data_IF_107056185579
#
_entry.id   IF_107056185579
#
_cell.length_a   1.000
_cell.length_b   1.000
_cell.length_c   1.000
_cell.angle_alpha   90.00
_cell.angle_beta   90.00
_cell.angle_gamma   90.00
#
_symmetry.space_group_name_H-M   'P 1'
#
loop_
_entity.id
_entity.type
_entity.pdbx_description
1 polymer ?
#
# COMPACT_ATOMS: atom_id res chain seq x y z
N UNK A 1 -49.28 29.21 27.10
CA UNK A 1 -50.58 29.15 26.51
C UNK A 1 -50.53 27.89 25.39
N UNK A 2 -50.50 26.53 25.95
CA UNK A 2 -51.52 25.77 25.57
C UNK A 2 -50.25 25.13 24.64
N UNK A 3 -49.55 23.61 25.01
CA UNK A 3 -49.93 22.12 25.56
C UNK A 3 -51.24 21.79 24.51
N UNK A 4 -50.94 20.80 24.02
CA UNK A 4 -51.76 18.92 23.45
C UNK A 4 -50.90 17.97 23.10
N UNK A 5 -50.31 17.43 23.95
CA UNK A 5 -50.51 16.06 24.01
C UNK A 5 -50.87 15.30 23.05
N UNK A 6 -50.05 13.57 23.36
CA UNK A 6 -50.20 12.72 22.84
C UNK A 6 -51.95 12.19 22.78
N UNK A 7 -52.08 10.89 21.91
CA UNK A 7 -52.50 10.14 22.65
C UNK A 7 -52.00 8.16 22.54
N UNK A 8 -51.46 7.51 23.73
CA UNK A 8 -51.04 6.02 23.62
C UNK A 8 -52.45 5.38 23.21
N UNK A 9 -52.54 4.16 22.27
CA UNK A 9 -53.66 3.25 22.69
C UNK A 9 -52.74 1.68 22.65
N UNK A 10 -52.93 0.74 23.84
CA UNK A 10 -52.54 0.04 24.01
C UNK A 10 -53.18 -1.37 23.50
N UNK A 11 -52.24 -2.26 23.19
CA UNK A 11 -52.67 -3.79 23.41
C UNK A 11 -54.23 -4.48 23.41
N UNK A 12 -54.46 -5.01 22.97
CA UNK A 12 -55.73 -5.90 22.62
C UNK A 12 -55.28 -7.31 21.62
N UNK A 13 -55.10 -8.67 22.68
CA UNK A 13 -54.79 -10.22 22.39
C UNK A 13 -56.16 -10.75 22.31
N UNK A 14 -56.55 -11.54 21.31
CA UNK A 14 -57.43 -12.63 21.37
C UNK A 14 -57.96 -12.97 19.57
N UNK A 15 -57.48 -14.24 18.88
CA UNK A 15 -57.98 -15.32 19.40
C UNK A 15 -58.39 -16.02 17.72
N UNK A 16 -57.88 -17.35 17.24
CA UNK A 16 -58.49 -18.35 16.42
C UNK A 16 -59.08 -18.06 15.44
N UNK A 17 -58.64 -19.03 14.46
CA UNK A 17 -59.42 -19.91 13.60
C UNK A 17 -59.58 -19.66 12.01
N UNK A 18 -58.83 -19.99 10.97
CA UNK A 18 -59.14 -21.34 9.85
C UNK A 18 -59.91 -20.50 8.47
N UNK A 19 -59.03 -20.50 7.50
CA UNK A 19 -59.80 -21.20 6.28
C UNK A 19 -59.41 -20.61 5.15
N UNK A 20 -58.68 -21.40 4.13
CA UNK A 20 -59.04 -21.11 2.53
C UNK A 20 -58.21 -19.97 1.58
N UNK A 21 -57.80 -20.98 1.02
CA UNK A 21 -56.75 -20.68 -0.26
C UNK A 21 -57.75 -19.42 -1.38
N UNK A 22 -57.43 -18.88 -2.10
CA UNK A 22 -56.41 -18.87 -3.43
C UNK A 22 -55.78 -18.06 -3.46
N UNK A 23 -54.64 -18.21 -4.37
CA UNK A 23 -53.24 -17.35 -5.08
C UNK A 23 -54.24 -17.01 -6.39
N UNK A 24 -53.19 -15.89 -7.18
CA UNK A 24 -51.69 -15.70 -6.81
C UNK A 24 -51.79 -14.10 -7.39
N UNK A 25 -50.88 -13.21 -6.96
CA UNK A 25 -49.99 -12.22 -7.90
C UNK A 25 -48.56 -12.29 -7.55
N UNK A 26 -47.93 -12.78 -7.99
CA UNK A 26 -46.06 -12.81 -8.61
C UNK A 26 -45.69 -11.26 -8.70
N UNK A 27 -44.79 -11.33 -7.50
CA UNK A 27 -43.98 -10.19 -7.37
C UNK A 27 -42.66 -10.93 -6.95
N UNK A 28 -42.03 -11.67 -7.66
CA UNK A 28 -40.83 -12.27 -7.26
C UNK A 28 -39.91 -11.09 -7.48
N UNK A 29 -39.56 -10.16 -6.03
CA UNK A 29 -38.00 -9.35 -5.95
C UNK A 29 -36.67 -10.46 -6.02
N UNK A 30 -36.02 -10.76 -7.53
CA UNK A 30 -35.30 -11.34 -7.48
C UNK A 30 -33.90 -11.20 -6.97
N UNK A 31 -33.79 -11.42 -5.38
CA UNK A 31 -32.68 -11.22 -4.68
C UNK A 31 -31.57 -11.35 -5.32
N UNK A 32 -30.84 -11.10 -6.04
CA UNK A 32 -29.80 -11.12 -6.76
C UNK A 32 -28.97 -11.47 -5.41
N UNK A 33 -28.51 -12.46 -4.86
CA UNK A 33 -27.35 -12.71 -4.33
C UNK A 33 -26.23 -12.64 -4.54
N UNK A 34 -25.52 -11.82 -4.22
CA UNK A 34 -24.20 -11.65 -5.04
C UNK A 34 -23.40 -13.08 -3.62
N UNK A 35 -22.82 -13.49 -5.05
CA UNK A 35 -22.71 -15.04 -5.06
C UNK A 35 -20.82 -14.81 -4.90
N UNK A 36 -20.13 -14.06 -4.11
CA UNK A 36 -18.71 -14.40 -4.00
C UNK A 36 -18.43 -15.62 -3.81
N UNK A 37 -18.18 -16.49 -4.87
CA UNK A 37 -17.42 -17.66 -4.64
C UNK A 37 -16.14 -17.62 -3.53
N UNK A 38 -16.71 -18.28 -2.35
CA UNK A 38 -15.84 -18.69 -1.81
C UNK A 38 -14.14 -19.27 -2.03
N UNK A 39 -13.25 -18.71 -1.89
CA UNK A 39 -12.54 -19.56 -2.66
C UNK A 39 -12.04 -21.09 -2.48
N UNK A 40 -11.95 -21.80 -3.36
CA UNK A 40 -11.83 -23.10 -2.72
C UNK A 40 -10.77 -23.24 -1.84
N UNK A 41 -11.19 -24.35 -0.34
CA UNK A 41 -9.80 -23.47 0.39
C UNK A 41 -9.32 -24.61 0.18
N UNK A 42 -9.38 -25.64 -0.33
CA UNK A 42 -8.70 -27.28 -0.90
C UNK A 42 -7.71 -27.24 -1.23
N UNK A 43 -7.64 -26.82 -2.51
CA UNK A 43 -6.55 -26.93 -3.51
C UNK A 43 -5.31 -26.52 -3.33
N UNK A 44 -4.98 -24.77 -2.94
CA UNK A 44 -4.18 -24.17 -2.82
C UNK A 44 -3.86 -23.75 -1.31
N UNK A 45 -4.54 -24.14 -0.24
CA UNK A 45 -3.66 -24.19 1.26
C UNK A 45 -2.85 -25.43 1.86
N UNK A 46 -2.66 -26.12 0.72
CA UNK A 46 -1.77 -27.95 1.52
C UNK A 46 -0.84 -27.33 0.76
N UNK A 47 -0.55 -26.30 -0.47
CA UNK A 47 0.66 -26.76 -1.05
C UNK A 47 1.60 -25.77 -1.00
N UNK A 48 2.32 -25.58 0.68
CA UNK A 48 3.34 -24.36 0.46
C UNK A 48 2.83 -23.95 2.11
N UNK A 49 3.93 -25.08 3.00
CA UNK A 49 4.64 -24.31 4.42
C UNK A 49 5.04 -23.86 4.27
N UNK A 50 5.50 -22.48 3.61
CA UNK A 50 6.88 -21.65 3.48
C UNK A 50 7.35 -21.81 5.16
N UNK A 51 7.86 -22.07 5.68
CA UNK A 51 8.63 -21.66 7.14
C UNK A 51 9.09 -20.89 7.53
N UNK A 52 8.86 -20.25 8.33
CA UNK A 52 9.27 -19.19 8.95
C UNK A 52 10.42 -19.33 8.95
N UNK A 53 11.11 -18.27 8.63
CA UNK A 53 12.78 -18.25 9.17
C UNK A 53 12.68 -18.17 10.61
N UNK A 54 13.55 -19.06 11.13
CA UNK A 54 13.84 -19.31 12.91
C UNK A 54 15.48 -18.66 12.64
N UNK A 55 16.10 -17.77 13.36
CA UNK A 55 17.15 -16.97 13.81
C UNK A 55 17.11 -17.51 15.31
N UNK A 56 18.69 -18.31 15.42
CA UNK A 56 19.19 -17.71 16.86
C UNK A 56 19.58 -16.14 17.57
N UNK A 57 19.39 -15.39 16.23
CA UNK A 57 19.57 -13.88 17.15
C UNK A 57 18.67 -13.36 18.12
N UNK A 58 19.38 -12.99 19.09
CA UNK A 58 18.68 -12.23 20.33
C UNK A 58 18.07 -10.80 19.74
N UNK A 59 18.55 -10.17 18.73
CA UNK A 59 18.30 -9.10 18.69
C UNK A 59 17.02 -9.02 17.30
N UNK A 60 17.06 -9.83 16.13
CA UNK A 60 16.33 -9.90 14.97
C UNK A 60 15.12 -10.94 15.47
N UNK A 61 13.83 -10.41 14.68
CA UNK A 61 12.60 -11.67 14.77
C UNK A 61 12.82 -12.60 13.98
N UNK A 62 12.92 -12.34 12.48
CA UNK A 62 13.36 -13.58 11.92
C UNK A 62 14.32 -13.79 11.30
N UNK A 63 15.28 -13.15 11.19
CA UNK A 63 16.37 -13.38 10.21
C UNK A 63 17.62 -12.51 10.43
N UNK A 64 19.19 -13.15 10.39
CA UNK A 64 20.21 -12.36 10.92
C UNK A 64 20.10 -11.19 9.47
N UNK A 65 19.55 -12.06 8.59
CA UNK A 65 19.74 -10.73 7.52
C UNK A 65 18.54 -8.89 7.50
N UNK A 66 17.98 -8.88 8.65
CA UNK A 66 16.91 -8.07 8.75
C UNK A 66 17.73 -6.98 9.44
N UNK A 67 18.99 -7.22 9.59
CA UNK A 67 19.90 -6.24 9.49
C UNK A 67 20.30 -5.16 8.38
N UNK A 68 20.46 -6.08 7.16
CA UNK A 68 20.34 -5.38 6.35
C UNK A 68 19.32 -4.09 5.87
N UNK A 69 17.77 -4.48 5.93
CA UNK A 69 17.06 -3.10 5.25
C UNK A 69 16.81 -2.20 6.82
N UNK A 70 17.23 -3.05 8.04
CA UNK A 70 17.31 -1.70 9.38
C UNK A 70 18.47 -0.60 8.77
N UNK A 71 19.94 -1.34 8.74
CA UNK A 71 20.92 -0.54 8.37
C UNK A 71 20.70 0.03 7.23
N UNK A 72 19.72 -0.11 6.30
CA UNK A 72 19.42 1.16 5.06
C UNK A 72 18.64 2.12 5.64
N UNK A 73 17.42 1.74 6.40
CA UNK A 73 17.28 2.64 7.19
C UNK A 73 17.60 3.81 8.00
N UNK A 74 18.21 2.98 8.79
CA UNK A 74 19.55 4.00 9.44
C UNK A 74 20.17 4.95 8.86
N UNK A 75 20.68 4.68 7.56
CA UNK A 75 21.43 5.20 6.87
C UNK A 75 20.67 6.09 6.34
N UNK A 76 19.83 5.99 5.49
CA UNK A 76 18.76 6.69 5.08
C UNK A 76 18.26 8.15 6.25
N UNK A 77 18.03 8.01 7.83
CA UNK A 77 17.96 8.92 8.50
C UNK A 77 19.27 9.95 8.52
N UNK A 78 20.54 9.09 8.52
CA UNK A 78 21.78 9.94 8.13
C UNK A 78 22.08 10.56 7.43
N UNK A 79 21.22 9.94 6.14
CA UNK A 79 21.93 10.58 4.81
C UNK A 79 21.31 11.92 4.68
N UNK A 80 19.58 11.95 5.37
CA UNK A 80 18.90 13.48 5.63
C UNK A 80 19.98 14.63 6.59
N UNK A 81 20.51 13.90 7.46
CA UNK A 81 20.88 14.47 8.38
C UNK A 81 22.48 15.91 7.55
N UNK A 82 23.08 14.61 7.07
CA UNK A 82 24.14 14.38 6.39
C UNK A 82 23.57 15.72 5.32
N UNK A 83 22.81 16.40 4.12
CA UNK A 83 22.08 17.09 3.78
C UNK A 83 21.97 18.25 4.02
N UNK A 84 21.13 17.88 5.28
CA UNK A 84 21.30 19.60 6.14
C UNK A 84 22.60 19.84 6.70
N UNK A 85 23.84 19.39 7.52
CA UNK A 85 24.99 20.02 7.61
C UNK A 85 25.68 20.40 6.34
N UNK A 86 25.73 19.18 5.29
CA UNK A 86 26.50 19.95 3.66
C UNK A 86 26.13 20.70 3.29
N UNK A 87 24.70 21.02 3.50
CA UNK A 87 24.05 22.22 2.18
C UNK A 87 24.96 23.39 2.24
N UNK A 88 25.08 24.11 3.66
CA UNK A 88 25.48 25.23 3.72
C UNK A 88 27.38 25.27 3.11
N UNK A 89 28.30 24.11 3.03
CA UNK A 89 29.60 23.77 2.63
C UNK A 89 30.02 23.42 1.09
N UNK A 90 28.65 22.73 0.58
CA UNK A 90 28.83 22.09 -0.82
C UNK A 90 28.60 23.01 -2.01
N UNK A 91 28.90 22.76 -2.71
CA UNK A 91 28.36 23.49 -4.74
C UNK A 91 27.22 23.00 -4.50
N UNK A 92 26.68 24.06 -5.37
CA UNK A 92 25.21 23.59 -5.65
C UNK A 92 24.53 21.95 -6.40
N UNK A 93 25.55 22.36 -7.57
CA UNK A 93 25.27 20.82 -7.91
C UNK A 93 26.04 19.62 -6.95
N UNK A 94 26.97 19.73 -6.61
CA UNK A 94 26.41 18.41 -5.79
C UNK A 94 25.43 18.49 -5.18
N UNK A 95 24.94 19.23 -4.08
CA UNK A 95 23.49 19.26 -3.16
C UNK A 95 22.62 18.82 -4.13
N UNK A 96 22.80 18.87 -5.48
CA UNK A 96 21.30 18.59 -6.25
C UNK A 96 21.68 17.30 -7.10
N UNK A 97 22.97 16.98 -7.11
CA UNK A 97 23.01 15.37 -7.27
C UNK A 97 22.68 14.67 -6.18
N UNK A 98 23.21 15.04 -4.62
CA UNK A 98 22.75 14.07 -3.64
C UNK A 98 20.98 14.53 -3.16
N UNK A 99 20.76 15.47 -3.28
CA UNK A 99 19.41 15.85 -3.41
C UNK A 99 18.26 14.57 -4.63
N UNK A 100 19.13 14.56 -5.11
CA UNK A 100 18.28 13.69 -6.08
C UNK A 100 18.56 12.04 -5.96
N UNK A 101 19.72 11.52 -4.99
CA UNK A 101 19.58 10.73 -4.51
C UNK A 101 18.97 10.50 -3.37
N UNK A 102 19.16 11.41 -2.53
CA UNK A 102 17.73 11.08 -1.33
C UNK A 102 16.28 10.82 -2.07
N UNK A 103 15.61 11.55 -2.72
CA UNK A 103 14.55 11.00 -3.54
C UNK A 103 14.50 9.66 -4.02
N UNK A 104 15.54 9.37 -4.84
CA UNK A 104 16.15 7.69 -4.87
C UNK A 104 16.01 6.80 -3.22
N UNK A 105 16.05 7.31 -2.48
CA UNK A 105 16.27 6.66 -1.12
C UNK A 105 15.20 6.75 -0.47
N UNK A 106 14.30 8.01 -0.69
CA UNK A 106 12.62 7.86 -0.22
C UNK A 106 11.52 6.47 -0.51
N UNK A 107 12.04 6.55 -2.21
CA UNK A 107 11.48 5.25 -2.77
C UNK A 107 11.57 4.34 -2.27
N UNK A 108 13.03 3.95 -2.19
CA UNK A 108 13.74 2.38 -1.67
C UNK A 108 12.82 2.14 -0.53
N UNK A 109 13.31 3.55 0.48
CA UNK A 109 12.45 2.88 2.05
C UNK A 109 11.00 2.82 1.79
N UNK A 110 10.38 3.68 1.45
CA UNK A 110 9.00 3.24 1.51
C UNK A 110 8.66 1.95 1.43
N UNK A 111 9.19 1.61 0.20
CA UNK A 111 8.71 0.55 -1.14
C UNK A 111 9.32 -1.05 -0.82
N UNK A 112 11.05 -0.33 -0.16
CA UNK A 112 11.84 -1.24 -0.02
C UNK A 112 11.85 -2.30 1.46
N UNK A 113 12.52 -0.71 2.64
CA UNK A 113 12.28 -1.15 3.73
C UNK A 113 10.92 -1.07 4.94
N UNK A 114 10.50 0.05 4.37
CA UNK A 114 9.31 0.27 5.32
C UNK A 114 7.84 -0.76 5.09
N UNK A 115 8.04 -0.90 3.52
CA UNK A 115 7.12 -2.33 3.05
C UNK A 115 7.05 -3.47 4.02
N UNK A 116 8.67 -4.03 3.92
CA UNK A 116 8.98 -5.33 4.61
C UNK A 116 8.98 -5.00 6.06
N UNK A 117 9.00 -3.62 6.55
CA UNK A 117 8.82 -3.66 7.88
C UNK A 117 7.58 -4.00 8.82
N UNK A 118 6.45 -3.48 7.99
CA UNK A 118 5.20 -3.34 8.26
C UNK A 118 4.29 -4.97 8.19
N UNK A 119 4.91 -5.70 7.25
CA UNK A 119 4.77 -7.40 7.50
C UNK A 119 5.28 -8.24 8.29
N UNK A 120 6.60 -7.88 8.54
CA UNK A 120 7.43 -8.53 8.99
C UNK A 120 8.47 -7.64 10.04
N UNK A 121 8.03 -6.73 10.95
CA UNK A 121 8.94 -6.13 12.50
C UNK A 121 10.05 -6.36 12.36
N UNK A 122 11.21 -5.95 11.79
CA UNK A 122 12.53 -6.49 12.35
C UNK A 122 13.55 -7.19 13.45
N UNK A 123 12.83 -6.48 14.44
CA UNK A 123 13.07 -6.86 16.06
C UNK A 123 12.59 -7.51 16.36
N UNK A 124 13.26 -8.27 17.57
CA UNK A 124 12.05 -8.96 18.48
C UNK A 124 11.43 -8.15 19.13
N UNK A 125 12.19 -6.98 19.89
CA UNK A 125 11.54 -6.26 20.65
C UNK A 125 10.48 -5.38 20.02
N UNK A 126 9.69 -4.76 20.92
CA UNK A 126 8.23 -4.38 20.43
C UNK A 126 9.03 -2.79 20.32
N UNK A 127 9.54 -2.37 21.48
CA UNK A 127 10.40 -1.08 21.80
C UNK A 127 11.24 -0.58 20.73
N UNK A 128 12.10 -1.46 20.28
CA UNK A 128 13.19 -1.12 19.41
C UNK A 128 12.55 -0.70 17.76
N UNK A 129 11.28 -1.88 17.53
CA UNK A 129 10.52 -1.57 16.58
C UNK A 129 9.59 0.01 16.48
N UNK A 130 9.08 0.48 17.38
CA UNK A 130 8.81 2.04 17.67
C UNK A 130 9.49 2.53 17.32
N UNK A 131 11.29 2.64 18.27
CA UNK A 131 12.58 3.55 17.70
C UNK A 131 12.27 3.27 16.32
N UNK A 132 12.28 2.19 15.89
CA UNK A 132 12.50 2.37 14.10
C UNK A 132 11.64 2.74 13.88
N UNK A 133 10.97 2.63 13.76
CA UNK A 133 9.21 3.68 13.05
C UNK A 133 9.55 4.83 13.42
N UNK A 134 9.78 5.76 14.28
CA UNK A 134 9.59 7.10 14.51
C UNK A 134 11.22 7.48 13.42
N UNK A 135 12.45 6.32 13.85
CA UNK A 135 13.50 6.78 12.36
C UNK A 135 13.03 6.92 11.03
N UNK A 136 12.20 5.97 10.55
CA UNK A 136 11.69 5.97 9.28
C UNK A 136 10.83 7.07 9.22
N UNK A 137 9.96 7.28 9.85
CA UNK A 137 9.09 8.52 9.91
C UNK A 137 10.19 9.66 9.77
N UNK A 138 10.85 10.18 10.29
CA UNK A 138 11.49 11.40 10.03
C UNK A 138 12.66 11.37 9.22
N UNK A 139 13.13 10.17 8.24
CA UNK A 139 13.80 10.04 7.06
C UNK A 139 12.88 9.92 5.73
N UNK A 140 11.94 9.46 5.94
CA UNK A 140 10.50 9.95 4.87
C UNK A 140 9.61 11.42 4.64
N UNK A 141 9.88 11.63 6.20
CA UNK A 141 9.00 12.95 6.87
C UNK A 141 7.96 12.46 6.03
N UNK A 142 7.51 11.01 6.89
CA UNK A 142 5.80 10.52 7.11
C UNK A 142 5.73 9.68 8.08
N UNK A 143 4.52 9.68 8.33
CA UNK A 143 4.09 8.61 9.66
C UNK A 143 4.22 6.85 9.31
N UNK A 144 5.25 6.22 9.66
CA UNK A 144 5.61 4.93 9.37
C UNK A 144 3.80 3.86 9.76
N UNK A 145 3.69 4.49 11.31
CA UNK A 145 2.92 3.53 11.72
C UNK A 145 1.14 3.89 10.53
N UNK A 146 1.27 4.99 10.13
CA UNK A 146 -0.23 5.75 9.15
C UNK A 146 0.12 4.91 8.08
N UNK A 147 1.19 4.65 7.54
CA UNK A 147 1.61 4.23 5.98
C UNK A 147 1.14 2.91 6.11
N UNK A 148 1.26 2.19 7.74
CA UNK A 148 0.70 0.98 7.81
C UNK A 148 -0.87 1.00 7.97
N UNK A 149 -1.37 1.78 8.38
CA UNK A 149 -2.61 1.96 7.92
C UNK A 149 -3.32 1.69 6.44
N UNK A 150 -2.21 2.59 6.06
CA UNK A 150 -3.13 2.61 4.14
C UNK A 150 -2.56 1.70 3.69
N UNK A 151 -1.59 0.83 3.97
CA UNK A 151 -1.32 -0.47 3.37
C UNK A 151 -1.87 -1.63 3.70
N UNK A 152 -2.17 -1.43 5.24
CA UNK A 152 -3.29 -2.67 5.64
C UNK A 152 -4.47 -2.32 4.38
N UNK A 153 -4.98 -1.13 4.40
CA UNK A 153 -6.51 -0.99 3.40
C UNK A 153 -6.09 -1.71 1.70
N UNK A 154 -4.85 -1.30 1.72
CA UNK A 154 -4.60 -1.51 0.53
C UNK A 154 -4.09 -3.73 -0.21
N UNK A 155 -3.93 -3.96 1.31
CA UNK A 155 -4.06 -5.43 0.91
C UNK A 155 -5.59 -6.06 1.30
N UNK A 156 -6.51 -4.92 1.74
CA UNK A 156 -7.91 -5.57 1.29
C UNK A 156 -8.68 -5.34 0.23
N UNK A 157 -8.12 -4.06 0.08
CA UNK A 157 -8.58 -3.96 -1.80
C UNK A 157 -8.25 -4.50 -2.97
N UNK A 158 -6.52 -4.59 -2.70
CA UNK A 158 -5.83 -5.34 -3.82
C UNK A 158 -5.30 -3.84 -4.67
N UNK A 159 -5.75 -2.78 -5.40
CA UNK A 159 -6.24 -2.20 -6.25
C UNK A 159 -7.43 -2.39 -7.33
N UNK A 160 -8.61 -2.34 -6.02
CA UNK A 160 -10.00 -3.07 -6.55
C UNK A 160 -10.39 -1.48 -6.99
N UNK A 161 -11.18 -1.96 -8.41
CA UNK A 161 -12.34 -1.00 -8.96
C UNK A 161 -13.43 -0.05 -8.19
N UNK A 162 -13.89 0.83 -8.64
CA UNK A 162 -14.83 1.64 -7.90
C UNK A 162 -16.26 0.83 -7.98
N UNK A 163 -17.07 0.92 -6.62
CA UNK A 163 -18.50 0.29 -6.97
C UNK A 163 -19.07 1.18 -7.38
N UNK A 164 -20.83 0.85 -7.21
CA UNK A 164 -21.62 1.57 -7.82
C UNK A 164 -21.89 3.11 -7.69
N UNK A 165 -21.07 2.84 -6.28
CA UNK A 165 -20.97 4.61 -5.64
C UNK A 165 -19.92 5.50 -5.88
N UNK A 166 -19.35 5.12 -6.63
CA UNK A 166 -17.68 5.34 -6.83
C UNK A 166 -16.51 5.07 -5.91
N UNK A 167 -16.85 4.57 -4.60
CA UNK A 167 -16.03 4.26 -3.88
C UNK A 167 -14.75 3.18 -4.34
N UNK A 168 -13.53 2.95 -3.30
CA UNK A 168 -12.51 1.80 -3.56
C UNK A 168 -12.55 1.51 -2.18
N UNK A 169 -12.07 0.14 -1.91
CA UNK A 169 -11.52 -0.18 -0.38
C UNK A 169 -10.53 0.48 -0.09
N UNK A 170 -9.67 -0.23 -1.04
CA UNK A 170 -8.17 0.16 -1.60
C UNK A 170 -7.49 2.30 -1.42
N UNK A 171 -7.43 2.72 -0.42
CA UNK A 171 -7.31 3.77 -0.66
C UNK A 171 -6.31 4.64 -1.61
N UNK A 172 -5.34 3.42 -2.28
CA UNK A 172 -4.20 3.68 -2.77
C UNK A 172 -4.49 2.97 -4.59
N UNK A 173 -5.84 2.68 -4.17
CA UNK A 173 -6.29 1.73 -6.24
C UNK A 173 -6.01 3.00 -6.87
N UNK A 174 -5.38 2.45 -7.97
CA UNK A 174 -5.49 3.21 -9.07
C UNK A 174 -6.37 3.58 -9.92
N UNK A 175 -7.54 2.96 -9.89
CA UNK A 175 -9.01 2.99 -9.99
C UNK A 175 -9.77 3.78 -9.23
N UNK A 176 -9.51 4.46 -7.83
CA UNK A 176 -10.07 5.47 -7.40
C UNK A 176 -10.53 6.88 -8.18
N UNK A 177 -9.44 7.11 -8.42
CA UNK A 177 -9.57 8.27 -9.14
C UNK A 177 -9.67 8.72 -11.29
N UNK A 178 -9.81 7.30 -11.42
CA UNK A 178 -9.93 7.06 -12.41
C UNK A 178 -11.82 7.07 -13.41
N UNK A 179 -11.88 6.98 -14.68
CA UNK A 179 -13.24 7.00 -15.02
C UNK A 179 -13.69 5.89 -16.18
N UNK A 180 -14.78 5.45 -16.62
CA UNK A 180 -15.39 4.36 -16.66
C UNK A 180 -14.84 3.04 -16.78
N UNK A 181 -14.26 2.91 -15.04
CA UNK A 181 -13.11 1.77 -14.70
C UNK A 181 -12.48 1.46 -15.44
N UNK A 182 -11.32 2.57 -15.97
CA UNK A 182 -10.27 2.48 -15.86
C UNK A 182 -9.00 2.97 -15.21
N UNK A 183 -7.80 3.18 -15.47
CA UNK A 183 -7.28 3.35 -14.19
C UNK A 183 -6.90 4.75 -14.70
N UNK A 184 -6.83 5.72 -13.12
CA UNK A 184 -6.26 7.11 -13.71
C UNK A 184 -5.17 7.13 -14.72
N UNK A 185 -4.53 8.31 -14.76
CA UNK A 185 -3.23 8.65 -15.48
C UNK A 185 -2.63 8.55 -14.77
N UNK A 186 -1.01 7.99 -15.20
CA UNK A 186 -0.36 7.60 -14.54
C UNK A 186 0.15 9.25 -13.87
N UNK A 187 0.41 10.12 -14.42
CA UNK A 187 0.88 10.98 -13.94
C UNK A 187 0.01 12.42 -13.02
N UNK A 188 -1.27 12.41 -13.48
CA UNK A 188 -2.43 12.42 -12.01
C UNK A 188 -1.88 11.58 -11.07
N UNK A 189 -2.27 10.20 -10.84
CA UNK A 189 -1.80 9.44 -9.93
C UNK A 189 -0.77 9.67 -8.83
N UNK A 190 0.96 9.96 -9.87
CA UNK A 190 1.88 10.24 -9.19
C UNK A 190 1.80 11.44 -8.63
N UNK A 191 1.49 12.73 -8.89
CA UNK A 191 1.42 13.82 -8.60
C UNK A 191 0.47 14.21 -7.84
N UNK A 192 -0.35 13.80 -7.78
CA UNK A 192 -2.03 13.98 -6.85
C UNK A 192 -2.19 13.20 -5.68
N UNK A 193 -1.73 11.85 -5.42
CA UNK A 193 -1.86 11.27 -4.39
C UNK A 193 -1.22 11.35 -2.93
N UNK A 194 0.11 12.06 -3.38
CA UNK A 194 0.33 12.47 -2.05
C UNK A 194 -0.74 13.65 -1.28
N UNK A 195 -1.59 14.29 -2.32
CA UNK A 195 -2.38 15.44 -1.50
C UNK A 195 -3.64 15.04 -1.19
N UNK A 196 -4.33 13.63 -1.54
CA UNK A 196 -5.19 13.16 -1.35
C UNK A 196 -5.30 12.03 -0.20
N UNK A 197 -4.32 12.07 0.67
CA UNK A 197 -4.17 11.24 1.55
C UNK A 197 -5.32 11.96 2.77
N UNK A 198 -6.10 11.14 3.16
CA UNK A 198 -7.14 11.43 4.74
C UNK A 198 -6.86 11.39 5.75
N UNK A 199 -6.17 11.76 6.35
CA UNK A 199 -5.02 11.87 7.36
C UNK A 199 -6.19 11.74 8.31
N UNK A 200 -7.61 12.20 8.72
CA UNK A 200 -8.53 11.79 9.16
C UNK A 200 -9.15 10.48 9.44
N UNK A 201 -9.35 10.06 8.17
CA UNK A 201 -9.94 8.86 8.47
C UNK A 201 -8.95 7.66 8.76
N UNK A 202 -7.06 7.73 8.14
CA UNK A 202 -6.49 7.23 8.62
C UNK A 202 -6.57 6.79 10.12
N UNK A 203 -6.34 8.04 10.88
CA UNK A 203 -6.09 8.34 12.46
C UNK A 203 -7.58 7.57 13.04
N UNK A 204 -8.76 7.71 12.55
CA UNK A 204 -10.15 6.81 12.69
C UNK A 204 -9.36 5.14 12.70
N UNK A 205 -9.28 4.73 11.97
CA UNK A 205 -8.71 3.41 11.67
C UNK A 205 -7.83 3.08 12.77
N UNK A 206 -6.64 3.88 13.06
CA UNK A 206 -5.52 3.76 13.85
C UNK A 206 -6.25 3.47 15.36
N UNK A 207 -7.32 4.59 15.36
CA UNK A 207 -8.23 4.13 16.78
C UNK A 207 -8.74 3.44 17.44
N UNK A 208 -9.43 2.91 15.68
CA UNK A 208 -10.54 0.82 16.14
C UNK A 208 -9.46 0.39 16.18
N UNK A 209 -8.45 0.19 16.09
CA UNK A 209 -7.01 -0.84 16.59
C UNK A 209 -6.97 -0.95 18.25
N UNK A 210 -7.18 -0.05 18.61
CA UNK A 210 -6.88 -0.24 20.02
C UNK A 210 -5.50 -0.41 20.66
N UNK A 211 -4.65 -0.88 19.62
CA UNK A 211 -3.07 -0.89 19.61
C UNK A 211 -2.53 -0.31 20.04
N UNK A 212 -2.45 0.94 20.45
CA UNK A 212 -1.64 2.35 21.00
C UNK A 212 -0.73 2.37 19.55
N UNK A 213 -1.75 2.27 18.04
CA UNK A 213 -0.78 2.68 16.92
C UNK A 213 -1.40 4.21 16.76
N UNK A 214 -2.08 5.01 16.86
CA UNK A 214 -2.93 6.02 17.18
C UNK A 214 -2.05 7.25 17.69
N UNK A 215 -1.28 6.41 19.21
CA UNK A 215 -0.36 7.14 20.04
C UNK A 215 0.71 7.12 19.08
N UNK A 216 1.47 6.03 18.91
CA UNK A 216 2.43 6.15 18.10
C UNK A 216 2.34 6.97 16.52
N UNK A 217 1.49 6.55 15.70
CA UNK A 217 1.44 7.73 14.74
C UNK A 217 1.65 9.05 15.43
N UNK A 218 0.81 9.69 15.86
CA UNK A 218 1.38 11.29 16.82
C UNK A 218 2.64 11.64 16.89
N UNK A 219 3.29 10.41 17.65
CA UNK A 219 5.06 10.31 18.03
C UNK A 219 5.80 11.17 17.03
N UNK A 220 5.15 9.72 15.89
CA UNK A 220 6.29 9.58 14.69
C UNK A 220 5.53 11.08 13.98
N UNK A 221 4.43 11.75 14.50
CA UNK A 221 4.36 12.96 13.32
C UNK A 221 4.63 14.09 13.98
N UNK A 222 5.10 13.88 15.33
CA UNK A 222 5.46 15.21 15.88
C UNK A 222 7.11 14.85 16.17
N UNK A 223 8.13 13.90 16.15
CA UNK A 223 9.21 13.65 15.69
C UNK A 223 9.76 14.25 14.21
N UNK A 224 8.89 13.78 13.23
CA UNK A 224 9.32 14.58 11.67
C UNK A 224 9.24 15.84 11.45
N UNK A 225 8.06 16.32 12.14
CA UNK A 225 7.32 17.66 12.53
C UNK A 225 8.56 18.88 12.99
N UNK A 226 8.94 18.41 13.92
CA UNK A 226 9.97 19.00 14.83
C UNK A 226 11.06 18.92 14.14
N UNK A 227 11.66 17.61 13.47
CA UNK A 227 12.67 17.73 12.40
C UNK A 227 12.56 18.75 11.61
N UNK A 228 11.54 18.71 10.63
CA UNK A 228 11.85 19.77 9.70
C UNK A 228 11.40 20.98 10.34
N UNK A 229 10.96 21.78 11.19
CA UNK A 229 11.13 22.52 12.01
C UNK A 229 12.31 23.43 12.35
N UNK A 230 13.12 21.80 13.13
CA UNK A 230 14.45 22.83 13.66
C UNK A 230 15.15 22.77 11.94
N UNK A 231 15.01 21.99 11.38
CA UNK A 231 15.79 22.44 9.82
C UNK A 231 15.38 23.78 9.30
N UNK A 232 14.18 24.12 9.30
CA UNK A 232 14.05 25.36 8.93
C UNK A 232 14.11 26.49 9.19
N UNK A 233 14.80 26.12 11.06
CA UNK A 233 14.71 27.62 11.42
C UNK A 233 16.17 27.57 11.88
N UNK A 234 17.36 26.32 12.30
CA UNK A 234 18.42 26.69 12.25
C UNK A 234 19.56 26.43 11.11
N UNK A 235 20.16 27.33 11.18
CA UNK A 235 21.25 27.19 9.82
C UNK A 235 23.21 26.71 10.36
N UNK A 236 22.86 25.30 10.47
CA UNK A 236 24.08 24.43 11.03
C UNK A 236 25.46 25.35 10.61
N UNK A 237 25.92 26.08 9.95
CA UNK A 237 26.96 27.18 9.43
C UNK A 237 26.63 28.32 10.46
N UNK A 238 25.82 28.57 10.94
CA UNK A 238 25.77 30.01 11.72
C UNK A 238 23.79 29.99 12.34
N UNK A 239 24.35 29.61 13.91
CA UNK A 239 22.81 29.39 14.58
C UNK A 239 21.93 30.55 15.13
N UNK A 240 22.62 31.61 15.00
CA UNK A 240 22.32 33.41 15.06
C UNK A 240 21.41 33.40 13.83
N UNK A 241 21.34 33.01 12.93
CA UNK A 241 20.41 33.73 11.72
C UNK A 241 19.58 32.52 11.79
N UNK A 242 18.14 32.98 12.03
CA UNK A 242 17.20 32.16 11.94
C UNK A 242 16.13 32.39 10.75
N UNK A 243 15.85 30.73 10.35
CA UNK A 243 15.23 30.73 8.94
C UNK A 243 16.17 29.96 8.29
N UNK A 244 16.16 28.76 7.86
CA UNK A 244 16.85 28.30 6.38
C UNK A 244 16.29 28.06 5.41
N UNK A 245 15.25 29.24 5.00
CA UNK A 245 14.70 28.99 3.31
C UNK A 245 15.62 28.48 2.71
N UNK A 246 16.27 28.49 2.61
CA UNK A 246 17.42 28.01 1.44
C UNK A 246 17.89 26.39 1.43
N UNK A 247 17.60 26.29 2.20
CA UNK A 247 17.62 24.47 2.49
C UNK A 247 16.25 24.05 2.08
N UNK A 248 15.36 24.60 3.02
CA UNK A 248 13.54 24.43 2.75
C UNK A 248 13.30 24.34 1.28
N UNK A 249 13.93 25.25 0.12
CA UNK A 249 13.54 25.38 -1.05
C UNK A 249 14.25 24.02 -1.29
N UNK A 250 15.40 24.09 -1.12
CA UNK A 250 16.25 22.77 -1.49
C UNK A 250 15.84 21.35 -1.60
N UNK A 251 15.19 21.44 -0.22
CA UNK A 251 14.97 20.03 0.24
C UNK A 251 13.80 19.77 -0.22
N UNK A 252 12.43 20.55 -0.36
CA UNK A 252 11.07 20.11 -0.39
C UNK A 252 10.56 19.41 -1.64
N UNK A 253 11.53 20.09 -2.89
CA UNK A 253 11.57 19.31 -3.92
C UNK A 253 11.50 17.89 -4.16
N UNK A 254 13.40 17.86 -3.59
CA UNK A 254 13.67 16.23 -3.48
C UNK A 254 13.12 15.34 -2.66
N UNK A 255 12.63 15.70 -1.48
CA UNK A 255 11.54 15.19 -0.27
C UNK A 255 10.03 14.54 -1.50
N UNK A 256 9.49 15.94 -2.00
CA UNK A 256 8.13 14.95 -2.74
C UNK A 256 8.24 14.44 -4.26
N UNK A 257 9.46 14.52 -5.10
CA UNK A 257 10.11 13.90 -5.60
C UNK A 257 10.29 12.34 -5.52
N UNK A 258 10.87 12.37 -4.26
CA UNK A 258 10.78 10.96 -3.61
C UNK A 258 9.42 9.81 -3.52
N UNK A 259 8.53 11.06 -2.83
CA UNK A 259 7.16 10.12 -2.55
C UNK A 259 6.44 10.00 -4.60
N UNK A 260 7.05 11.20 -4.93
CA UNK A 260 6.46 10.93 -6.46
C UNK A 260 7.06 9.28 -7.01
N UNK A 261 8.22 8.97 -6.83
CA UNK A 261 8.63 8.05 -7.63
C UNK A 261 8.11 6.82 -6.71
N UNK A 262 7.54 6.90 -5.01
CA UNK A 262 6.71 5.81 -4.80
C UNK A 262 5.72 5.49 -4.99
N UNK A 263 4.72 6.18 -5.61
CA UNK A 263 3.73 6.45 -6.20
C UNK A 263 3.60 5.89 -7.75
N UNK A 264 4.84 6.21 -8.25
CA UNK A 264 4.92 5.86 -9.73
C UNK A 264 4.99 4.62 -9.53
N UNK A 265 6.07 3.72 -8.90
CA UNK A 265 6.23 2.59 -8.73
C UNK A 265 5.09 1.68 -7.90
N UNK A 266 4.38 2.25 -6.95
CA UNK A 266 3.26 1.70 -6.66
C UNK A 266 1.89 1.50 -8.53
N UNK A 267 1.78 2.28 -8.94
CA UNK A 267 0.97 2.55 -9.84
C UNK A 267 1.47 1.21 -10.57
N UNK A 268 2.69 1.03 -11.36
CA UNK A 268 2.98 -0.06 -12.22
C UNK A 268 3.18 -1.25 -11.18
N UNK A 269 2.98 -1.35 -9.88
CA UNK A 269 2.82 -3.14 -9.32
C UNK A 269 1.41 -3.57 -9.24
N UNK A 270 0.68 -2.60 -10.22
CA UNK A 270 -1.10 -2.56 -10.01
C UNK A 270 -1.77 -2.77 -11.91
N UNK A 271 -0.86 -1.54 -12.27
CA UNK A 271 -1.44 -2.02 -13.68
C UNK A 271 -1.02 -2.85 -15.01
N UNK A 272 -2.49 -3.22 -15.28
CA UNK A 272 -2.34 -4.34 -15.95
C UNK A 272 -2.57 -5.73 -14.75
N UNK A 273 -2.70 -5.32 -13.38
CA UNK A 273 -3.15 -6.76 -12.46
C UNK A 273 -4.34 -6.77 -12.79
N UNK A 274 -4.96 -8.54 -12.79
CA UNK A 274 -6.29 -8.92 -12.39
C UNK A 274 -6.83 -8.81 -11.15
N UNK A 275 -7.60 -7.49 -11.04
CA UNK A 275 -8.13 -7.75 -9.33
C UNK A 275 -9.16 -9.16 -9.13
N UNK A 276 -9.88 -9.37 -10.20
CA UNK A 276 -10.50 -10.54 -9.68
C UNK A 276 -9.57 -11.84 -9.15
N UNK A 277 -8.14 -12.23 -9.61
CA UNK A 277 -7.83 -13.36 -9.31
C UNK A 277 -6.41 -13.17 -8.15
N UNK A 278 -6.61 -13.51 -6.73
CA UNK A 278 -5.87 -13.69 -5.59
C UNK A 278 -4.54 -13.53 -6.24
N UNK A 279 -4.25 -14.65 -7.00
CA UNK A 279 -2.75 -14.91 -7.44
C UNK A 279 -2.10 -13.47 -8.34
N UNK A 280 -2.73 -12.50 -8.88
CA UNK A 280 -2.83 -11.87 -9.86
C UNK A 280 -3.21 -10.56 -9.90
N UNK A 281 -3.16 -10.36 -8.53
CA UNK A 281 -3.74 -8.70 -7.79
C UNK A 281 -2.36 -7.80 -7.93
N UNK A 282 -0.88 -7.96 -8.11
CA UNK A 282 -0.19 -7.66 -8.99
C UNK A 282 0.70 -8.04 -10.34
N UNK A 283 1.56 -7.03 -10.41
CA UNK A 283 2.66 -7.32 -11.66
C UNK A 283 3.74 -7.50 -10.86
N UNK A 284 4.73 -8.41 -11.42
CA UNK A 284 6.10 -8.77 -11.02
C UNK A 284 6.83 -8.31 -11.55
N UNK A 285 8.27 -7.69 -11.38
CA UNK A 285 9.35 -7.69 -11.67
C UNK A 285 10.33 -8.73 -11.14
N UNK A 286 10.99 -9.27 -11.82
CA UNK A 286 12.45 -9.99 -11.56
C UNK A 286 13.86 -9.56 -11.53
N UNK A 287 13.73 -8.53 -12.00
CA UNK A 287 15.27 -7.71 -12.18
C UNK A 287 16.14 -7.88 -11.07
N UNK A 288 17.35 -8.54 -10.91
CA UNK A 288 17.97 -8.69 -10.26
C UNK A 288 18.82 -6.98 -9.07
N UNK A 289 18.78 -6.55 -10.00
CA UNK A 289 19.71 -5.19 -9.17
C UNK A 289 18.10 -4.44 -8.56
N UNK A 290 16.73 -4.50 -9.11
CA UNK A 290 15.91 -3.80 -8.63
C UNK A 290 15.50 -4.65 -7.56
N UNK A 291 15.38 -5.69 -7.70
CA UNK A 291 15.05 -6.58 -6.10
C UNK A 291 15.93 -6.69 -5.06
N UNK A 292 17.45 -6.75 -5.28
CA UNK A 292 18.19 -6.35 -4.34
C UNK A 292 18.06 -5.02 -3.53
N UNK A 293 17.92 -3.87 -4.64
CA UNK A 293 17.51 -2.63 -3.60
C UNK A 293 16.40 -2.57 -3.33
N UNK A 294 15.60 -3.00 -3.35
CA UNK A 294 14.17 -2.97 -3.10
C UNK A 294 13.60 -4.01 -1.88
N UNK A 295 14.76 -5.14 -1.79
CA UNK A 295 14.27 -6.19 -0.61
C UNK A 295 13.21 -6.84 -1.32
N UNK A 296 13.58 -7.43 -2.13
CA UNK A 296 12.63 -8.50 -3.28
C UNK A 296 11.05 -8.11 -2.95
N UNK A 297 10.64 -6.67 -2.97
CA UNK A 297 9.23 -6.20 -3.33
C UNK A 297 9.13 -6.28 -4.90
N UNK A 298 10.10 -6.47 -6.08
CA UNK A 298 9.79 -6.38 -7.36
C UNK A 298 8.53 -7.63 -7.17
N UNK A 299 8.73 -8.84 -6.43
CA UNK A 299 7.81 -9.93 -6.40
C UNK A 299 6.32 -9.33 -5.68
N UNK A 300 5.62 -8.58 -6.40
CA UNK A 300 4.61 -8.34 -5.70
C UNK A 300 3.33 -8.83 -5.99
N UNK A 301 2.97 -9.58 -7.00
CA UNK A 301 2.14 -10.54 -7.13
C UNK A 301 2.36 -11.58 -6.13
N UNK A 302 3.40 -11.94 -6.08
CA UNK A 302 3.45 -13.26 -4.67
C UNK A 302 3.10 -12.80 -3.08
N UNK A 303 3.72 -11.03 -3.13
CA UNK A 303 3.47 -10.72 -1.90
C UNK A 303 2.63 -10.27 -1.71
N UNK A 304 1.32 -10.27 -2.54
CA UNK A 304 -0.12 -10.04 -2.48
C UNK A 304 -0.60 -11.21 -2.35
N UNK A 305 -0.34 -12.44 -3.01
CA UNK A 305 -0.68 -13.76 -2.82
C UNK A 305 -0.49 -14.18 -1.52
N UNK A 306 0.83 -13.72 -0.71
CA UNK A 306 0.98 -14.38 0.53
C UNK A 306 1.67 -12.93 1.41
N UNK A 307 1.25 -12.30 2.00
CA UNK A 307 1.90 -11.04 2.30
C UNK A 307 3.04 -11.02 3.18
N UNK A 308 2.97 -12.44 4.32
CA UNK A 308 3.63 -12.34 5.68
C UNK A 308 4.39 -13.93 5.17
N UNK A 309 5.40 -13.76 3.94
CA UNK A 309 6.38 -14.48 3.16
C UNK A 309 7.01 -13.27 3.36
N UNK A 310 8.65 -13.58 3.98
CA UNK A 310 9.47 -13.09 4.71
C UNK A 310 10.22 -12.61 3.69
N UNK A 311 10.84 -11.58 3.53
CA UNK A 311 11.52 -10.92 1.49
C UNK A 311 12.71 -12.34 1.58
N UNK A 312 13.31 -12.31 2.25
CA UNK A 312 14.62 -13.62 2.10
C UNK A 312 14.50 -14.86 1.05
N UNK A 313 12.70 -15.33 1.63
CA UNK A 313 12.07 -16.78 1.49
C UNK A 313 11.19 -15.90 -0.30
N UNK A 314 11.28 -15.08 -0.67
CA UNK A 314 9.99 -14.53 -1.26
C UNK A 314 10.93 -15.28 -3.14
N UNK A 315 12.04 -15.19 -3.46
CA UNK A 315 12.59 -16.06 -5.11
C UNK A 315 11.90 -17.32 -4.88
N UNK A 316 11.98 -18.17 -3.54
CA UNK A 316 12.05 -19.41 -3.31
C UNK A 316 10.35 -19.51 -3.32
N UNK A 317 9.36 -19.07 -3.21
CA UNK A 317 8.19 -18.73 -2.85
C UNK A 317 7.76 -18.66 -4.18
N UNK A 318 7.80 -17.74 -4.98
CA UNK A 318 7.94 -17.74 -6.42
C UNK A 318 7.95 -18.99 -7.01
N UNK A 319 9.38 -19.47 -7.15
CA UNK A 319 9.37 -20.59 -8.00
C UNK A 319 8.66 -21.61 -7.12
N UNK A 320 8.12 -22.00 -5.94
CA UNK A 320 6.91 -23.01 -5.78
C UNK A 320 5.73 -22.73 -6.00
N UNK A 321 5.18 -21.30 -7.14
CA UNK A 321 3.92 -21.42 -7.36
C UNK A 321 4.48 -20.27 -8.86
N UNK A 322 5.23 -21.01 -9.41
CA UNK A 322 5.67 -20.31 -11.04
C UNK A 322 4.42 -21.22 -11.90
N UNK A 323 4.37 -22.22 -11.93
CA UNK A 323 3.15 -22.91 -12.78
C UNK A 323 1.62 -22.44 -12.74
N UNK A 324 1.35 -22.21 -11.73
CA UNK A 324 0.04 -21.60 -11.16
C UNK A 324 -0.26 -20.19 -11.46
N UNK A 325 1.21 -19.44 -11.70
CA UNK A 325 1.10 -18.12 -11.72
C UNK A 325 1.18 -17.84 -13.62
N UNK A 326 1.59 -18.71 -14.19
CA UNK A 326 1.69 -19.14 -15.85
C UNK A 326 0.32 -19.02 -16.16
N UNK A 327 -0.38 -20.35 -15.68
CA UNK A 327 -1.36 -20.64 -15.30
C UNK A 327 -2.74 -19.54 -15.46
N UNK A 328 -2.71 -18.73 -14.19
CA UNK A 328 -3.90 -18.02 -14.32
C UNK A 328 -3.41 -16.39 -15.05
N UNK A 329 -2.21 -16.34 -15.42
CA UNK A 329 -1.80 -15.14 -16.51
C UNK A 329 -1.27 -14.27 -15.69
N UNK A 330 -0.65 -14.46 -14.84
CA UNK A 330 0.08 -13.02 -13.95
C UNK A 330 1.13 -12.60 -14.48
N UNK A 331 0.75 -11.09 -14.34
CA UNK A 331 1.68 -10.17 -15.51
C UNK A 331 3.13 -10.25 -14.66
N UNK A 332 4.34 -9.67 -15.78
CA UNK A 332 5.45 -9.36 -15.22
C UNK A 332 5.89 -8.41 -16.23
N UNK A 333 6.79 -7.23 -16.15
CA UNK A 333 7.71 -6.76 -16.67
C UNK A 333 9.07 -6.71 -16.42
N UNK A 334 9.92 -6.37 -16.88
CA UNK A 334 11.01 -6.79 -17.38
C UNK A 334 12.07 -5.20 -16.44
N UNK A 335 11.67 -4.43 -16.23
CA UNK A 335 11.91 -3.05 -15.98
C UNK A 335 11.80 -2.90 -14.29
N UNK A 336 12.31 -2.33 -13.27
CA UNK A 336 11.68 -1.66 -11.93
C UNK A 336 10.17 -1.47 -12.16
N UNK A 337 8.85 -1.53 -11.36
CA UNK A 337 8.09 -0.99 -11.76
C UNK A 337 8.13 0.89 -11.90
N UNK A 338 8.69 1.55 -11.26
CA UNK A 338 8.67 2.71 -11.00
C UNK A 338 9.30 2.98 -12.57
N UNK A 339 9.93 2.83 -13.52
CA UNK A 339 10.05 2.15 -14.85
C UNK A 339 9.23 1.28 -15.66
N UNK A 340 8.12 1.25 -14.91
CA UNK A 340 6.38 0.25 -16.06
C UNK A 340 6.33 1.12 -16.93
N UNK A 341 6.30 2.44 -17.16
CA UNK A 341 5.83 3.57 -18.12
C UNK A 341 6.84 3.21 -19.83
N UNK A 342 7.69 2.50 -19.31
CA UNK A 342 8.55 2.45 -20.40
C UNK A 342 8.75 0.96 -20.86
N UNK A 343 7.30 0.08 -20.34
CA UNK A 343 7.19 -1.27 -20.74
C UNK A 343 6.60 -1.62 -22.15
N UNK A 344 7.35 -2.08 -23.20
CA UNK A 344 6.51 -2.48 -24.18
C UNK A 344 5.34 -2.73 -24.24
N UNK A 345 4.97 -3.70 -23.52
CA UNK A 345 3.53 -4.88 -23.58
C UNK A 345 2.98 -3.92 -22.63
N UNK A 346 3.13 -2.42 -22.36
CA UNK A 346 2.01 -2.18 -21.29
C UNK A 346 0.68 -1.80 -22.00
N UNK A 347 -0.39 -2.03 -21.36
CA UNK A 347 -1.88 -2.33 -21.97
C UNK A 347 -2.19 -0.92 -21.82
N UNK A 348 -2.84 -0.64 -23.38
CA UNK A 348 -3.45 0.71 -23.98
C UNK A 348 -4.05 0.90 -23.07
N UNK A 349 -4.16 1.82 -22.90
CA UNK A 349 -5.64 2.81 -22.05
C UNK A 349 -6.77 3.03 -22.57
N UNK A 350 -7.85 2.78 -22.91
CA UNK A 350 -8.82 2.83 -23.40
C UNK A 350 -9.56 1.70 -24.25
N UNK A 351 -8.01 0.68 -24.38
CA UNK A 351 -8.69 -1.12 -24.56
C UNK A 351 -9.20 -1.35 -22.96
N UNK A 352 -10.44 -1.75 -23.31
CA UNK A 352 -11.29 -2.00 -22.35
C UNK A 352 -10.66 -3.69 -21.61
N UNK A 353 -9.95 -3.91 -20.71
CA UNK A 353 -9.72 -5.02 -20.55
C UNK A 353 -11.13 -6.12 -20.44
N UNK A 354 -11.44 -6.39 -21.77
CA UNK A 354 -12.49 -7.56 -21.89
C UNK A 354 -11.96 -8.65 -21.42
N UNK A 355 -12.22 -9.26 -20.32
CA UNK A 355 -12.19 -10.19 -20.04
C UNK A 355 -12.11 -11.44 -21.14
N UNK A 356 -11.65 -12.44 -21.47
CA UNK A 356 -11.49 -12.62 -22.68
C UNK A 356 -13.20 -13.60 -22.39
N UNK A 357 -13.79 -12.94 -23.66
CA UNK A 357 -14.71 -13.28 -24.47
C UNK A 357 -15.26 -14.70 -24.63
N UNK A 358 -15.64 -15.79 -22.92
CA UNK A 358 -15.95 -16.79 -23.30
C UNK A 358 -16.77 -17.40 -24.71
N UNK A 359 -15.50 -17.81 -25.37
CA UNK A 359 -16.03 -18.34 -26.81
C UNK A 359 -16.67 -19.56 -26.79
N UNK A 360 -18.02 -18.96 -26.81
CA UNK A 360 -19.31 -19.55 -27.26
C UNK A 360 -18.97 -20.96 -27.34
N UNK A 361 -19.14 -22.04 -26.72
CA UNK A 361 -19.03 -23.25 -27.21
C UNK A 361 -20.33 -24.33 -27.29
N UNK A 362 -20.53 -22.81 -28.79
CA UNK A 362 -21.85 -23.68 -29.96
C UNK A 362 -21.70 -24.05 -31.03
N UNK A 363 -20.53 -24.40 -31.56
CA UNK A 363 -19.99 -24.89 -33.03
C UNK A 363 -19.74 -26.46 -32.70
N UNK A 364 -19.29 -27.27 -31.90
CA UNK A 364 -19.70 -28.85 -31.93
C UNK A 364 -20.76 -29.27 -32.01
N UNK A 365 -22.02 -28.91 -32.72
CA UNK A 365 -22.98 -29.82 -33.06
C UNK A 365 -23.27 -29.58 -34.39
N UNK A 366 -22.76 -29.75 -35.50
CA UNK A 366 -22.98 -30.13 -36.80
C UNK A 366 -21.96 -31.23 -37.34
#
# INVERSE_FOLDING_TARGET
>A
MQQEQEPRIACGRLGRRLSLLPLPCQNAVIRQGIWSPKPDRTMAADAIRIERPTTNSKLFAHTRWDAVPAAAGLFHLAYLLGLYFLFPHAPLWVMLILGFVYSLMVNANINGVGHNFIHNPFFRSQLLNRLFGITQSIACCFSQTMYDAVHMQHHKGNSDRQDEKGDTIDWLSIYRHGHDGEAENPWSYVFLSFFRDDVGTIRKDLRKRKNGDDFWGNIELAAFATTLLVMAIIVPSNPIHFINWRFMLYFLPFWYLGHCFSYLNGYYRHYGANPDKPIAWGVSSYGKIYNWLFFYNGYHAEHHFRPKVHWTKMEKFRRSIEDLQKQEGVRTIKRAHMLGFLDPDLPKRGGRDRAPERENATSLAR
#
